data_IF_005945459237
#
_entry.id   IF_005945459237
#
_cell.length_a   1.000
_cell.length_b   1.000
_cell.length_c   1.000
_cell.angle_alpha   90.00
_cell.angle_beta   90.00
_cell.angle_gamma   90.00
#
_symmetry.space_group_name_H-M   'P 1'
#
loop_
_entity.id
_entity.type
_entity.pdbx_description
1 polymer ?
#
# COMPACT_ATOMS: atom_id res chain seq x y z
N UNK A 1 26.15 45.06 -8.65
CA UNK A 1 25.04 44.03 -9.00
C UNK A 1 25.49 42.72 -9.57
N UNK A 2 25.16 41.92 -8.79
CA UNK A 2 25.21 40.13 -9.07
C UNK A 2 23.92 39.83 -9.21
N UNK A 3 23.38 39.63 -10.37
CA UNK A 3 22.27 38.70 -10.53
C UNK A 3 22.50 37.44 -10.11
N UNK A 4 21.45 36.64 -9.29
CA UNK A 4 21.14 35.22 -9.04
C UNK A 4 21.12 34.49 -10.20
N UNK A 5 22.38 33.79 -9.99
CA UNK A 5 22.52 32.58 -11.24
C UNK A 5 21.04 31.85 -11.35
N UNK A 6 20.95 31.08 -12.47
CA UNK A 6 19.37 30.69 -12.42
C UNK A 6 19.20 28.94 -11.92
N UNK A 7 19.04 28.64 -10.84
CA UNK A 7 18.67 27.30 -10.28
C UNK A 7 18.45 26.51 -11.81
N UNK A 8 19.62 26.12 -11.97
CA UNK A 8 19.12 24.77 -13.16
C UNK A 8 18.27 23.32 -12.16
N UNK A 9 17.04 23.26 -12.86
CA UNK A 9 16.60 21.91 -12.26
C UNK A 9 17.78 20.75 -12.22
N UNK A 10 17.86 20.22 -11.20
CA UNK A 10 18.39 19.07 -10.99
C UNK A 10 17.28 17.68 -10.61
N UNK A 11 16.96 17.30 -11.13
CA UNK A 11 16.23 16.02 -11.39
C UNK A 11 15.50 15.03 -12.24
N UNK A 12 16.59 14.60 -13.18
CA UNK A 12 15.89 13.39 -14.71
C UNK A 12 16.93 11.91 -13.48
N UNK A 13 17.72 11.93 -12.67
CA UNK A 13 18.06 10.88 -11.77
C UNK A 13 17.65 10.23 -10.72
N UNK A 14 17.15 11.18 -9.97
CA UNK A 14 16.14 11.12 -8.62
C UNK A 14 15.05 10.44 -9.02
N UNK A 15 14.03 11.18 -10.01
CA UNK A 15 12.88 10.33 -10.52
C UNK A 15 12.74 9.08 -11.15
N UNK A 16 13.67 8.86 -11.78
CA UNK A 16 14.46 7.26 -12.51
C UNK A 16 14.65 6.10 -10.62
N UNK A 17 14.96 6.75 -10.07
CA UNK A 17 15.38 5.25 -9.02
C UNK A 17 13.75 5.29 -8.35
N UNK A 18 13.30 6.26 -7.89
CA UNK A 18 11.95 6.67 -7.29
C UNK A 18 10.59 5.73 -8.16
N UNK A 19 10.99 5.61 -9.73
CA UNK A 19 10.06 4.85 -10.40
C UNK A 19 10.53 3.52 -10.41
N UNK A 20 12.19 2.89 -10.38
CA UNK A 20 12.06 1.93 -10.47
C UNK A 20 11.78 1.37 -9.02
N UNK A 21 12.43 1.80 -8.08
CA UNK A 21 11.77 1.14 -6.92
C UNK A 21 10.17 1.08 -6.60
N UNK A 22 9.42 1.93 -7.32
CA UNK A 22 7.95 1.66 -7.23
C UNK A 22 7.65 0.75 -8.15
N UNK A 23 8.10 0.27 -9.40
CA UNK A 23 8.01 -0.85 -9.90
C UNK A 23 8.54 -2.27 -9.05
N UNK A 24 9.86 -1.69 -8.74
CA UNK A 24 9.66 -3.11 -7.82
C UNK A 24 8.85 -3.39 -6.64
N UNK A 25 8.67 -2.66 -6.01
CA UNK A 25 7.13 -2.05 -5.05
C UNK A 25 5.99 -3.16 -5.34
N UNK A 26 5.39 -2.83 -6.89
CA UNK A 26 4.73 -3.71 -6.79
C UNK A 26 4.46 -5.09 -7.53
N UNK A 27 5.37 -5.19 -8.41
CA UNK A 27 5.84 -6.63 -8.49
C UNK A 27 6.09 -7.40 -6.94
N UNK A 28 6.68 -6.91 -5.93
CA UNK A 28 6.99 -7.72 -5.07
C UNK A 28 5.75 -7.75 -4.15
N UNK A 29 4.34 -6.81 -4.24
CA UNK A 29 3.41 -7.17 -3.56
C UNK A 29 2.52 -7.86 -4.49
N UNK A 30 2.45 -7.93 -5.88
CA UNK A 30 1.62 -8.57 -6.50
C UNK A 30 1.91 -10.36 -7.22
N UNK A 31 3.17 -10.50 -5.96
CA UNK A 31 3.41 -11.97 -5.74
C UNK A 31 2.70 -12.48 -4.46
N UNK A 32 1.84 -11.45 -3.88
CA UNK A 32 1.11 -12.30 -2.91
C UNK A 32 -0.24 -12.90 -2.82
N UNK A 33 -0.83 -12.45 -3.91
CA UNK A 33 -1.50 -13.96 -3.98
C UNK A 33 -1.17 -15.44 -4.30
N UNK A 34 -0.21 -15.36 -4.85
CA UNK A 34 0.30 -16.75 -5.02
C UNK A 34 0.94 -17.24 -3.80
N UNK A 35 1.75 -16.57 -3.03
CA UNK A 35 1.85 -17.00 -1.59
C UNK A 35 0.83 -17.27 -0.92
N UNK A 36 -0.08 -16.37 -1.20
CA UNK A 36 -1.32 -16.88 -0.04
C UNK A 36 -2.18 -18.09 0.00
N UNK A 37 -2.27 -18.35 -1.47
CA UNK A 37 -2.61 -19.41 -2.13
C UNK A 37 -1.88 -20.72 -1.47
N UNK A 38 -0.66 -20.88 -1.45
CA UNK A 38 0.26 -21.76 -1.18
C UNK A 38 0.03 -21.77 0.88
N UNK A 39 -0.39 -20.75 1.35
CA UNK A 39 -0.06 -20.82 2.64
C UNK A 39 -1.58 -21.76 2.96
N UNK A 40 -2.82 -21.60 2.58
CA UNK A 40 -3.75 -21.56 2.46
C UNK A 40 -4.38 -22.86 2.28
N UNK A 41 -3.05 -24.16 2.09
CA UNK A 41 -3.20 -25.18 2.03
C UNK A 41 -3.08 -25.65 3.49
N UNK A 42 -2.82 -25.16 4.43
CA UNK A 42 -2.60 -25.17 6.06
C UNK A 42 -2.80 -24.38 6.80
N UNK A 43 -3.06 -22.90 6.81
CA UNK A 43 -3.54 -22.23 7.53
C UNK A 43 -4.68 -21.12 6.70
N UNK A 44 -5.78 -20.41 7.94
CA UNK A 44 -6.86 -20.35 7.45
C UNK A 44 -6.18 -18.34 6.67
N UNK A 45 -7.35 -17.79 6.63
CA UNK A 45 -6.94 -16.53 6.05
C UNK A 45 -6.34 -15.52 7.15
N UNK A 46 -6.75 -15.18 8.76
CA UNK A 46 -6.39 -14.73 9.23
C UNK A 46 -4.98 -15.07 9.85
N UNK A 47 -5.28 -16.53 9.96
CA UNK A 47 -3.39 -16.63 10.34
C UNK A 47 -2.72 -16.99 9.11
N UNK A 48 -2.97 -16.82 8.10
CA UNK A 48 -1.96 -15.78 6.68
C UNK A 48 -1.24 -14.51 7.15
N UNK A 49 -2.23 -13.60 7.81
CA UNK A 49 -2.22 -12.30 7.34
C UNK A 49 -1.63 -11.91 8.86
N UNK A 50 -1.99 -12.56 10.10
CA UNK A 50 -1.02 -12.80 11.12
C UNK A 50 0.45 -13.28 11.01
N UNK A 51 0.87 -14.00 10.22
CA UNK A 51 2.23 -14.98 10.14
C UNK A 51 2.88 -13.68 9.25
N UNK A 52 2.87 -13.15 8.57
CA UNK A 52 2.98 -12.28 7.72
C UNK A 52 3.51 -10.80 7.90
N UNK A 53 2.42 -10.36 8.91
CA UNK A 53 2.67 -9.47 9.83
C UNK A 53 3.80 -9.69 10.80
N UNK A 54 3.65 -10.96 11.58
CA UNK A 54 4.66 -10.95 12.53
C UNK A 54 5.86 -11.45 12.24
N UNK A 55 6.26 -11.97 10.97
CA UNK A 55 7.60 -12.32 10.62
C UNK A 55 7.91 -11.11 10.38
N UNK A 56 7.49 -9.79 9.78
CA UNK A 56 7.79 -9.11 9.43
C UNK A 56 8.54 -8.12 10.41
N UNK A 57 7.66 -7.99 11.11
CA UNK A 57 8.09 -7.39 13.05
C UNK A 57 9.34 -8.17 13.65
N UNK A 58 9.17 -9.42 13.59
CA UNK A 58 10.30 -10.19 13.74
C UNK A 58 12.14 -9.88 13.02
N UNK A 59 11.59 -9.77 11.62
CA UNK A 59 12.84 -9.45 10.73
C UNK A 59 13.22 -8.36 10.92
N UNK A 60 12.44 -7.60 10.44
CA UNK A 60 12.79 -5.60 10.36
C UNK A 60 12.70 -5.56 11.43
N UNK A 61 12.17 -5.95 12.94
CA UNK A 61 12.01 -5.22 14.25
C UNK A 61 13.15 -5.60 14.73
N UNK A 62 14.08 -6.62 14.38
CA UNK A 62 15.55 -7.12 15.02
C UNK A 62 16.49 -6.18 14.11
N UNK A 63 16.49 -6.09 13.20
CA UNK A 63 17.42 -5.06 11.82
C UNK A 63 16.96 -3.86 12.83
N UNK A 64 16.11 -3.03 12.81
CA UNK A 64 16.05 -2.11 13.10
C UNK A 64 16.50 -1.83 14.69
N UNK A 65 16.05 -2.50 15.83
CA UNK A 65 16.75 -2.51 16.95
C UNK A 65 18.20 -2.63 16.94
N UNK A 66 18.92 -3.61 15.99
CA UNK A 66 20.48 -3.40 16.07
C UNK A 66 20.82 -2.27 15.76
N UNK A 67 20.31 -1.65 14.51
CA UNK A 67 20.78 -0.31 14.23
C UNK A 67 20.68 0.49 15.16
N UNK A 68 19.52 1.05 16.04
CA UNK A 68 19.68 1.83 16.82
C UNK A 68 20.66 1.50 17.69
N UNK A 69 20.91 0.07 18.34
CA UNK A 69 22.21 -0.04 19.26
C UNK A 69 23.15 0.22 18.75
N UNK A 70 23.36 -0.30 17.67
CA UNK A 70 24.79 0.15 17.12
C UNK A 70 24.84 2.02 16.71
N UNK A 71 23.89 2.80 16.99
CA UNK A 71 24.41 3.78 16.56
C UNK A 71 24.34 4.80 17.70
N UNK A 72 23.88 4.27 18.88
CA UNK A 72 23.48 4.71 19.91
C UNK A 72 25.01 4.47 20.59
N UNK A 73 25.73 3.55 19.90
CA UNK A 73 27.05 3.45 20.63
C UNK A 73 28.36 4.35 19.65
N UNK A 74 27.72 4.94 18.78
CA UNK A 74 28.34 5.44 17.55
C UNK A 74 28.67 6.92 17.99
N UNK A 75 27.42 7.52 18.36
CA UNK A 75 27.15 9.22 17.78
C UNK A 75 26.89 9.98 18.86
N UNK A 76 27.34 11.03 19.31
CA UNK A 76 26.79 11.89 20.01
C UNK A 76 25.70 12.43 20.50
N UNK A 77 24.39 12.72 20.86
CA UNK A 77 22.90 12.77 20.84
C UNK A 77 23.24 13.91 19.52
N UNK A 78 22.92 13.46 18.48
CA UNK A 78 22.18 14.55 17.58
C UNK A 78 20.53 15.33 17.93
N UNK A 79 21.26 16.41 17.88
CA UNK A 79 19.58 17.45 18.38
C UNK A 79 18.24 16.89 17.23
N UNK A 80 18.37 15.53 17.31
CA UNK A 80 16.80 15.00 16.86
C UNK A 80 15.41 16.12 17.57
N UNK A 81 14.74 16.60 16.86
CA UNK A 81 13.64 17.23 17.67
C UNK A 81 13.21 16.63 18.15
N UNK A 82 12.32 16.64 19.46
CA UNK A 82 11.77 15.54 20.27
C UNK A 82 10.49 15.49 19.37
N UNK A 83 10.31 14.22 19.09
CA UNK A 83 8.64 13.09 18.63
C UNK A 83 7.70 13.89 19.69
N UNK A 84 7.05 14.65 19.19
CA UNK A 84 5.54 14.69 19.83
C UNK A 84 4.73 14.21 20.32
N UNK A 85 3.79 14.01 21.24
CA UNK A 85 2.80 12.84 21.61
C UNK A 85 1.82 12.93 20.38
N UNK A 86 1.53 13.68 19.76
CA UNK A 86 0.57 13.58 18.41
C UNK A 86 1.37 12.45 16.98
N UNK A 87 2.66 13.00 17.03
CA UNK A 87 3.29 11.59 16.23
C UNK A 87 3.61 10.22 16.22
N UNK A 88 3.46 9.77 17.99
CA UNK A 88 3.27 8.67 18.51
C UNK A 88 1.48 8.07 18.26
N UNK A 89 0.71 9.16 18.36
CA UNK A 89 -0.85 8.99 18.12
C UNK A 89 -0.87 8.71 16.59
N UNK A 90 -0.55 9.91 15.93
CA UNK A 90 -0.32 8.83 14.32
C UNK A 90 0.20 7.59 13.81
N UNK A 91 1.28 7.50 14.60
CA UNK A 91 2.07 5.78 14.10
C UNK A 91 0.87 4.77 14.45
N UNK A 92 0.24 5.19 15.78
CA UNK A 92 -0.74 4.04 16.44
C UNK A 92 -2.13 3.75 15.38
N UNK A 93 -2.34 4.88 14.98
CA UNK A 93 -3.47 5.40 14.16
C UNK A 93 -3.30 4.56 12.82
N UNK A 94 -2.11 4.45 12.20
CA UNK A 94 -1.53 3.85 10.81
C UNK A 94 -2.22 2.35 11.69
N UNK A 95 -1.89 1.93 12.47
CA UNK A 95 -1.89 0.13 12.97
C UNK A 95 -3.74 0.29 12.47
N UNK A 96 -3.84 1.00 13.22
CA UNK A 96 -5.41 0.92 13.91
C UNK A 96 -6.22 1.31 12.54
N UNK A 97 -6.24 2.10 11.74
CA UNK A 97 -6.53 2.34 10.64
C UNK A 97 -6.63 0.77 9.42
N UNK A 98 -5.05 0.49 9.52
CA UNK A 98 -5.07 -0.78 8.55
C UNK A 98 -5.73 -1.45 8.83
N UNK A 99 -5.74 -2.29 10.35
CA UNK A 99 -6.63 -3.28 10.89
C UNK A 99 -8.08 -3.20 10.51
N UNK A 100 -8.21 -2.01 10.96
CA UNK A 100 -10.20 -1.52 10.57
C UNK A 100 -10.18 -1.77 8.69
N UNK A 101 -9.31 -1.51 7.61
CA UNK A 101 -8.99 -1.24 6.61
C UNK A 101 -10.02 -3.27 6.26
N UNK A 102 -8.60 -3.82 6.71
CA UNK A 102 -8.08 -5.60 6.54
C UNK A 102 -9.71 -6.12 7.09
N UNK A 103 -10.40 -5.67 8.68
CA UNK A 103 -10.78 -6.21 9.10
C UNK A 103 -12.38 -6.38 8.39
N UNK A 104 -12.89 -5.22 7.82
CA UNK A 104 -14.23 -4.95 7.13
C UNK A 104 -13.92 -5.20 5.68
N UNK A 105 -12.83 -5.40 4.98
CA UNK A 105 -12.43 -6.20 3.62
C UNK A 105 -12.78 -7.73 3.85
N UNK A 106 -12.59 -8.33 5.11
CA UNK A 106 -12.74 -9.23 5.41
C UNK A 106 -14.30 -9.83 5.67
N UNK A 107 -14.65 -9.56 6.15
CA UNK A 107 -15.94 -9.01 6.44
C UNK A 107 -16.93 -9.36 5.72
N UNK A 108 -16.75 -8.41 4.43
CA UNK A 108 -17.48 -8.45 2.81
C UNK A 108 -17.40 -9.70 2.31
N UNK A 109 -15.92 -10.58 2.75
CA UNK A 109 -16.46 -11.45 2.02
C UNK A 109 -16.79 -12.58 2.44
N UNK A 110 -17.79 -12.57 3.27
CA UNK A 110 -18.71 -13.57 4.17
C UNK A 110 -20.14 -13.07 3.63
N UNK A 111 -19.95 -12.02 2.77
CA UNK A 111 -21.55 -11.62 2.26
C UNK A 111 -21.60 -11.76 0.67
N UNK A 112 -20.33 -11.24 0.05
CA UNK A 112 -20.41 -11.04 -1.28
C UNK A 112 -19.20 -11.92 -1.81
N UNK A 113 -18.90 -12.17 -3.13
CA UNK A 113 -17.86 -13.22 -4.02
C UNK A 113 -16.59 -12.14 -3.85
N UNK A 114 -15.48 -12.88 -3.70
CA UNK A 114 -14.01 -12.06 -3.53
C UNK A 114 -13.80 -10.98 -4.84
N UNK A 115 -14.29 -11.41 -5.56
CA UNK A 115 -14.26 -10.80 -7.28
C UNK A 115 -15.07 -9.57 -6.91
N UNK A 116 -16.07 -9.38 -6.21
CA UNK A 116 -16.65 -7.92 -6.42
C UNK A 116 -16.30 -6.90 -4.95
N UNK A 117 -15.88 -8.41 -4.08
CA UNK A 117 -15.12 -7.08 -3.14
C UNK A 117 -14.09 -6.93 -3.34
N UNK A 118 -12.68 -7.31 -4.28
CA UNK A 118 -11.69 -6.63 -4.80
C UNK A 118 -12.05 -5.59 -5.39
N UNK A 119 -12.99 -5.98 -6.79
CA UNK A 119 -13.96 -4.90 -7.50
C UNK A 119 -13.82 -3.74 -6.55
N UNK A 120 -14.65 -3.54 -5.48
CA UNK A 120 -15.41 -2.35 -4.45
C UNK A 120 -13.78 -1.80 -4.06
N UNK A 121 -13.37 -2.78 -3.44
CA UNK A 121 -11.73 -2.07 -2.63
C UNK A 121 -10.73 -1.25 -3.94
N UNK A 122 -11.17 -1.64 -5.05
CA UNK A 122 -10.06 -1.13 -6.48
C UNK A 122 -10.50 -0.01 -6.34
N UNK A 123 -11.65 0.71 -5.70
CA UNK A 123 -12.00 1.98 -5.69
C UNK A 123 -11.10 3.21 -4.93
N UNK A 124 -10.19 2.57 -4.03
CA UNK A 124 -9.17 3.50 -3.12
C UNK A 124 -8.93 4.49 -3.91
N UNK A 125 -8.15 4.55 -5.34
CA UNK A 125 -7.84 5.85 -5.86
C UNK A 125 -9.05 6.74 -6.18
N UNK A 126 -9.90 6.50 -6.30
CA UNK A 126 -11.48 7.74 -5.79
C UNK A 126 -11.35 8.61 -4.49
N UNK A 127 -11.05 7.70 -3.57
CA UNK A 127 -11.21 7.48 -2.22
C UNK A 127 -9.97 8.85 -1.85
N UNK A 128 -8.56 8.14 -2.67
CA UNK A 128 -7.33 9.07 -1.94
C UNK A 128 -7.32 10.06 -2.67
N UNK A 129 -7.96 10.30 -3.77
CA UNK A 129 -8.02 11.92 -4.77
C UNK A 129 -9.01 12.67 -4.16
N UNK A 130 -9.90 12.17 -3.59
CA UNK A 130 -11.53 12.85 -2.93
C UNK A 130 -10.61 13.97 -1.59
N UNK A 131 -10.70 12.50 -0.70
CA UNK A 131 -10.00 12.82 0.65
C UNK A 131 -9.22 14.20 0.46
N UNK A 132 -7.69 13.30 -0.40
CA UNK A 132 -6.49 14.88 -0.87
C UNK A 132 -7.33 16.14 -1.62
N UNK A 133 -7.65 16.05 -1.99
CA UNK A 133 -8.69 17.10 -2.51
C UNK A 133 -9.41 18.10 -1.31
N UNK A 134 -10.36 16.98 -0.73
CA UNK A 134 -11.27 17.59 0.60
C UNK A 134 -10.07 17.75 1.77
N UNK A 135 -9.09 17.86 1.86
CA UNK A 135 -8.34 17.53 3.46
C UNK A 135 -7.20 17.97 3.15
N UNK A 136 -6.34 18.34 2.08
CA UNK A 136 -5.24 18.89 2.18
C UNK A 136 -5.69 19.87 0.57
N UNK A 137 -6.46 19.81 0.29
CA UNK A 137 -6.63 20.99 -1.36
C UNK A 137 -5.77 20.75 -1.87
N UNK A 138 -5.65 19.91 -2.37
CA UNK A 138 -4.44 20.00 -3.71
C UNK A 138 -5.40 19.30 -4.76
N UNK A 139 -5.32 20.06 -5.96
CA UNK A 139 -5.94 20.27 -6.94
C UNK A 139 -5.29 18.97 -8.46
N UNK A 140 -5.99 18.31 -8.76
CA UNK A 140 -5.47 17.11 -9.77
C UNK A 140 -5.87 17.81 -10.94
N UNK A 141 -5.01 17.30 -12.34
CA UNK A 141 -5.45 17.99 -13.19
C UNK A 141 -6.37 17.22 -14.23
N UNK A 142 -7.16 17.72 -15.08
CA UNK A 142 -7.81 16.62 -16.32
C UNK A 142 -6.76 15.36 -17.05
N UNK A 143 -6.00 15.32 -17.05
CA UNK A 143 -5.05 14.16 -17.46
C UNK A 143 -4.81 12.79 -16.30
N UNK A 144 -4.79 13.31 -14.90
CA UNK A 144 -4.80 12.34 -14.09
C UNK A 144 -6.24 11.66 -13.34
N UNK A 145 -7.20 12.93 -13.56
CA UNK A 145 -8.66 12.38 -13.73
C UNK A 145 -9.24 11.64 -14.91
N UNK A 146 -8.88 11.65 -15.97
CA UNK A 146 -9.10 10.98 -16.92
C UNK A 146 -8.90 9.51 -17.02
N UNK A 147 -6.75 9.42 -16.63
CA UNK A 147 -6.29 8.65 -16.27
C UNK A 147 -6.47 7.45 -15.45
N UNK A 148 -7.59 7.83 -14.27
CA UNK A 148 -7.98 7.52 -13.40
C UNK A 148 -8.89 6.75 -13.56
N UNK A 149 -10.31 7.83 -14.51
CA UNK A 149 -11.14 6.69 -14.74
C UNK A 149 -11.04 5.16 -15.66
N UNK A 150 -10.12 5.43 -16.95
CA UNK A 150 -9.80 4.71 -17.56
C UNK A 150 -9.09 3.68 -16.79
N UNK A 151 -8.02 3.45 -16.05
CA UNK A 151 -7.65 2.71 -15.14
C UNK A 151 -8.83 1.77 -14.39
N UNK A 152 -9.53 3.00 -13.95
CA UNK A 152 -10.61 1.85 -12.83
C UNK A 152 -11.22 1.26 -13.29
N UNK A 153 -11.72 1.51 -14.88
CA UNK A 153 -12.53 0.74 -15.71
C UNK A 153 -12.32 -0.05 -16.77
N UNK A 154 -10.63 -0.39 -16.71
CA UNK A 154 -9.85 -1.28 -16.69
C UNK A 154 -9.76 -2.57 -15.47
N UNK A 155 -9.35 -2.09 -14.24
CA UNK A 155 -9.82 -2.98 -13.36
C UNK A 155 -10.68 -3.63 -12.85
N UNK A 156 -12.26 -3.35 -13.34
CA UNK A 156 -13.17 -3.49 -13.02
C UNK A 156 -13.92 -4.66 -14.38
N UNK A 157 -13.40 -3.94 -15.76
CA UNK A 157 -13.49 -5.22 -16.56
C UNK A 157 -12.82 -6.61 -16.12
N UNK A 158 -11.59 -6.59 -15.56
CA UNK A 158 -10.91 -7.90 -15.00
C UNK A 158 -11.57 -8.30 -13.68
N UNK A 159 -12.36 -7.75 -13.64
CA UNK A 159 -13.03 -8.63 -12.38
C UNK A 159 -14.42 -8.51 -12.54
N UNK A 160 -15.03 -8.46 -13.74
CA UNK A 160 -16.00 -8.86 -14.29
C UNK A 160 -15.91 -9.90 -14.31
N UNK A 161 -15.00 -10.63 -15.33
CA UNK A 161 -15.19 -12.01 -15.78
C UNK A 161 -15.54 -13.12 -14.84
N UNK A 162 -14.75 -12.56 -12.98
CA UNK A 162 -15.57 -13.25 -12.63
C UNK A 162 -16.69 -13.50 -11.87
N UNK A 163 -17.71 -12.32 -12.53
CA UNK A 163 -18.67 -11.79 -11.87
C UNK A 163 -19.61 -12.62 -12.01
N UNK A 164 -19.74 -14.08 -11.53
CA UNK A 164 -20.62 -14.95 -11.96
C UNK A 164 -22.06 -14.87 -10.80
N UNK A 165 -22.75 -14.06 -10.85
CA UNK A 165 -23.74 -14.11 -9.35
C UNK A 165 -24.29 -12.44 -9.05
N UNK A 166 -25.43 -12.44 -8.83
CA UNK A 166 -26.08 -11.24 -8.22
C UNK A 166 -26.04 -11.41 -7.09
N UNK A 167 -25.04 -11.78 -6.05
CA UNK A 167 -25.60 -11.61 -4.75
C UNK A 167 -25.33 -10.02 -4.37
N UNK A 168 -26.83 -9.30 -4.52
CA UNK A 168 -27.10 -8.46 -3.96
C UNK A 168 -27.42 -7.78 -2.68
N UNK A 169 -26.07 -8.53 -1.99
CA UNK A 169 -26.06 -8.18 -0.50
C UNK A 169 -25.47 -6.74 0.05
N UNK A 170 -26.12 -5.62 -0.14
CA UNK A 170 -25.81 -4.67 0.15
C UNK A 170 -25.04 -4.13 1.84
N UNK A 171 -25.00 -5.19 2.53
CA UNK A 171 -24.29 -4.86 3.59
C UNK A 171 -22.66 -5.55 3.12
N UNK A 172 -22.58 -6.66 2.74
CA UNK A 172 -21.04 -6.88 2.10
C UNK A 172 -20.90 -6.07 1.06
N UNK A 173 -21.38 -5.13 -0.02
CA UNK A 173 -20.80 -4.06 -0.74
C UNK A 173 -20.30 -3.10 0.37
N UNK A 174 -21.12 -1.93 1.16
CA UNK A 174 -21.00 -1.26 1.95
C UNK A 174 -19.64 -1.62 2.94
N UNK A 175 -19.76 -2.79 3.24
CA UNK A 175 -18.35 -3.24 3.89
C UNK A 175 -17.36 -2.96 3.41
N UNK A 176 -16.94 -3.47 2.29
CA UNK A 176 -16.20 -3.69 1.03
C UNK A 176 -15.69 -2.34 0.57
N UNK A 177 -16.76 -0.86 0.19
CA UNK A 177 -16.64 0.39 0.20
C UNK A 177 -16.02 1.11 0.94
N UNK A 178 -16.42 0.63 2.80
CA UNK A 178 -15.54 1.29 3.33
C UNK A 178 -14.67 0.80 3.62
N UNK A 179 -14.07 -0.15 3.44
CA UNK A 179 -12.64 -0.62 3.38
C UNK A 179 -11.72 -0.10 2.60
N UNK A 180 -12.32 0.17 1.37
CA UNK A 180 -11.38 1.07 0.38
C UNK A 180 -11.60 2.45 0.93
N UNK A 181 -12.36 3.15 1.51
CA UNK A 181 -12.14 4.46 2.58
C UNK A 181 -10.87 4.58 3.53
N UNK A 182 -11.05 3.23 4.27
CA UNK A 182 -10.19 2.97 5.44
C UNK A 182 -8.30 2.50 4.70
N UNK A 183 -8.37 2.07 3.81
CA UNK A 183 -7.50 1.75 2.75
C UNK A 183 -7.20 2.98 2.34
N UNK A 184 -7.64 3.92 2.09
CA UNK A 184 -7.57 5.41 1.33
C UNK A 184 -6.68 6.59 2.55
N UNK A 185 -7.18 6.22 3.63
CA UNK A 185 -7.17 7.23 4.79
C UNK A 185 -5.93 6.43 5.73
N UNK A 186 -5.58 5.44 5.18
CA UNK A 186 -4.13 4.69 5.46
C UNK A 186 -2.94 5.09 4.66
N UNK A 187 -3.49 5.08 3.37
CA UNK A 187 -2.24 5.74 2.32
C UNK A 187 -2.10 6.99 2.44
N UNK A 188 -2.94 7.86 2.93
CA UNK A 188 -2.89 9.39 2.77
C UNK A 188 -2.26 9.14 4.53
N UNK A 189 -2.13 9.06 5.66
CA UNK A 189 -1.80 9.09 6.74
C UNK A 189 -0.27 8.17 6.15
N UNK A 190 -0.05 6.86 5.54
CA UNK A 190 1.26 7.19 5.70
C UNK A 190 2.66 7.99 4.73
N UNK A 191 1.52 8.71 3.26
CA UNK A 191 2.58 9.87 2.81
C UNK A 191 2.66 10.65 3.81
N UNK A 192 1.69 11.52 4.64
CA UNK A 192 1.97 12.42 6.04
C UNK A 192 3.58 11.64 6.80
N UNK A 193 3.42 10.68 7.05
CA UNK A 193 3.79 10.27 7.99
C UNK A 193 5.88 10.00 7.62
N UNK A 194 5.83 9.63 6.42
CA UNK A 194 6.94 9.65 5.53
C UNK A 194 7.71 11.15 5.49
N UNK A 195 7.15 12.10 5.74
CA UNK A 195 7.67 13.62 6.39
C UNK A 195 8.67 13.75 7.29
N UNK A 196 8.36 12.31 8.38
CA UNK A 196 9.17 12.45 9.39
C UNK A 196 9.80 11.36 9.94
N UNK A 197 9.30 9.84 9.39
CA UNK A 197 9.48 8.62 10.00
C UNK A 197 10.18 7.79 8.39
N UNK A 198 10.84 7.00 8.39
CA UNK A 198 11.31 5.88 8.00
C UNK A 198 9.57 5.02 7.70
N UNK A 199 9.91 4.79 6.43
CA UNK A 199 8.90 3.44 5.51
C UNK A 199 8.99 2.87 6.89
N UNK A 200 10.29 1.93 7.61
CA UNK A 200 10.60 0.62 8.37
C UNK A 200 9.60 0.87 9.58
N UNK A 201 9.96 2.57 9.93
CA UNK A 201 9.40 2.88 11.18
C UNK A 201 7.67 2.57 11.09
N UNK A 202 7.02 3.38 9.61
CA UNK A 202 5.69 2.67 9.92
C UNK A 202 4.85 1.90 9.85
N UNK A 203 5.46 0.60 8.89
CA UNK A 203 5.06 -0.51 8.67
C UNK A 203 5.64 -1.28 9.93
N UNK A 204 6.47 -1.47 10.82
CA UNK A 204 6.48 -1.75 12.33
C UNK A 204 5.52 -1.72 13.01
N UNK A 205 4.99 0.04 13.11
CA UNK A 205 3.63 0.09 13.90
C UNK A 205 2.76 -0.39 13.43
N UNK A 206 2.26 0.13 12.39
CA UNK A 206 1.29 -1.39 11.32
C UNK A 206 0.87 -2.52 12.03
N UNK A 207 2.21 -3.19 11.56
CA UNK A 207 2.67 -4.64 11.81
C UNK A 207 2.50 -4.98 13.15
N UNK A 208 3.32 -4.26 14.30
CA UNK A 208 2.98 -4.41 15.60
C UNK A 208 1.20 -4.42 16.23
N UNK A 209 0.38 -3.53 15.38
CA UNK A 209 -0.64 -3.32 16.20
C UNK A 209 -1.47 -4.15 15.20
N UNK A 210 -1.68 -4.65 14.36
CA UNK A 210 -1.92 -6.17 13.08
C UNK A 210 -1.80 -6.97 13.85
N UNK A 211 -0.12 -7.27 14.42
CA UNK A 211 -0.47 -8.69 15.15
C UNK A 211 -0.98 -8.87 15.91
N UNK A 212 -0.95 -7.67 17.41
CA UNK A 212 -1.97 -7.61 18.73
C UNK A 212 -3.01 -8.59 18.22
N UNK A 213 -3.88 -7.42 17.37
CA UNK A 213 -5.62 -7.68 16.74
C UNK A 213 -5.50 -9.07 16.16
N UNK A 214 -4.57 -9.46 15.01
CA UNK A 214 -4.82 -10.68 14.64
C UNK A 214 -4.68 -12.02 15.50
N UNK A 215 -3.58 -11.62 16.17
CA UNK A 215 -2.93 -13.02 17.47
C UNK A 215 -4.45 -13.68 18.12
N UNK A 216 -5.21 -13.34 18.66
CA UNK A 216 -6.66 -13.28 19.06
C UNK A 216 -7.52 -13.91 18.82
N UNK A 217 -7.67 -13.04 17.47
CA UNK A 217 -8.54 -13.47 16.12
C UNK A 217 -8.28 -15.07 15.49
N UNK A 218 -7.38 -14.44 15.21
CA UNK A 218 -6.78 -16.07 14.65
C UNK A 218 -7.50 -17.03 15.49
N UNK A 219 -6.31 -17.44 16.60
CA UNK A 219 -6.66 -18.52 17.77
C UNK A 219 -8.34 -18.57 17.82
N UNK A 220 -9.13 -17.21 17.98
CA UNK A 220 -10.58 -17.98 18.06
C UNK A 220 -11.39 -18.87 16.91
N UNK A 221 -11.16 -17.66 16.11
CA UNK A 221 -11.64 -18.23 14.71
C UNK A 221 -10.99 -19.04 13.67
N UNK A 222 -10.36 -19.50 13.55
CA UNK A 222 -9.36 -20.93 12.94
C UNK A 222 -8.49 -21.65 13.68
N UNK A 223 -8.35 -21.32 14.97
CA UNK A 223 -7.70 -22.08 16.37
C UNK A 223 -6.28 -23.35 15.96
N UNK A 224 -5.83 -22.58 15.13
CA UNK A 224 -4.24 -22.55 14.15
C UNK A 224 -3.66 -21.55 13.66
N UNK A 225 -3.16 -21.14 14.55
CA UNK A 225 -2.25 -19.65 14.75
C UNK A 225 -0.59 -19.97 13.74
N UNK A 226 0.12 -20.87 13.75
CA UNK A 226 1.06 -20.79 13.39
C UNK A 226 1.23 -22.44 12.18
N UNK A 227 1.69 -22.33 11.08
CA UNK A 227 1.77 -23.75 10.37
C UNK A 227 2.90 -24.39 10.47
N UNK A 228 1.94 -25.87 10.14
CA UNK A 228 2.97 -26.89 10.57
C UNK A 228 3.28 -27.92 9.85
N UNK A 229 3.68 -27.55 8.37
CA UNK A 229 3.98 -27.95 7.64
C UNK A 229 5.53 -26.89 6.65
N UNK A 230 6.53 -27.23 6.17
CA UNK A 230 7.58 -26.53 5.68
C UNK A 230 7.03 -25.70 4.72
N UNK A 231 6.26 -26.36 3.61
CA UNK A 231 5.85 -25.75 2.37
C UNK A 231 4.97 -24.15 2.83
N UNK A 232 4.15 -24.18 3.62
CA UNK A 232 3.22 -23.28 4.41
C UNK A 232 3.85 -22.14 4.81
N UNK A 233 5.33 -22.63 5.31
CA UNK A 233 6.01 -21.65 6.76
C UNK A 233 6.79 -20.94 5.23
N UNK A 234 7.36 -21.90 4.69
CA UNK A 234 8.22 -21.12 3.19
C UNK A 234 6.89 -19.95 2.75
N UNK A 235 5.78 -20.17 2.58
CA UNK A 235 4.78 -18.98 1.80
C UNK A 235 4.77 -17.84 2.70
N UNK A 236 4.43 -17.91 4.34
CA UNK A 236 4.48 -16.78 4.99
C UNK A 236 5.81 -16.29 5.16
N UNK A 237 6.68 -16.83 5.26
CA UNK A 237 7.97 -15.91 5.04
C UNK A 237 8.03 -15.32 3.91
N UNK A 238 8.03 -15.84 3.00
CA UNK A 238 8.22 -15.27 1.48
C UNK A 238 6.89 -13.80 1.62
N UNK A 239 5.36 -14.29 2.27
CA UNK A 239 4.57 -13.09 2.01
C UNK A 239 5.56 -12.48 3.10
N UNK A 240 6.04 -12.05 4.35
CA UNK A 240 6.48 -11.44 5.61
C UNK A 240 7.69 -10.36 4.41
N UNK A 241 8.79 -11.05 3.68
CA UNK A 241 9.99 -11.03 3.72
C UNK A 241 9.66 -10.26 2.29
N UNK A 242 9.38 -10.60 1.24
CA UNK A 242 9.33 -10.20 -0.06
C UNK A 242 8.25 -9.26 -0.28
N UNK A 243 6.77 -9.80 0.33
CA UNK A 243 5.61 -8.99 -0.03
C UNK A 243 6.00 -7.45 1.09
N UNK A 244 5.89 -7.80 2.28
CA UNK A 244 6.09 -6.81 3.18
C UNK A 244 7.13 -6.08 3.73
N UNK A 245 8.11 -6.48 3.56
CA UNK A 245 9.37 -6.67 3.93
C UNK A 245 9.82 -5.34 3.12
N UNK A 246 9.91 -5.80 1.65
CA UNK A 246 10.58 -5.55 0.43
C UNK A 246 9.16 -4.26 -0.37
N UNK A 247 7.79 -5.19 -0.39
CA UNK A 247 7.24 -4.23 -1.43
C UNK A 247 6.28 -3.64 -1.01
N UNK A 248 6.07 -3.34 0.20
CA UNK A 248 5.50 -2.35 0.95
C UNK A 248 6.20 -1.53 1.43
N UNK A 249 7.27 -1.95 2.11
CA UNK A 249 8.26 -0.83 2.42
C UNK A 249 8.66 -0.40 1.48
N UNK A 250 9.21 -0.92 0.03
CA UNK A 250 9.45 0.34 -1.09
C UNK A 250 7.93 0.95 -1.08
N UNK A 251 7.03 0.27 -1.47
CA UNK A 251 5.73 1.26 -1.84
C UNK A 251 5.84 2.39 -0.73
N UNK A 252 5.71 2.13 0.30
CA UNK A 252 5.50 3.61 1.61
C UNK A 252 6.91 4.26 1.36
N UNK A 253 8.12 3.70 0.85
CA UNK A 253 9.17 4.96 0.55
C UNK A 253 9.00 6.17 -0.38
N UNK A 254 8.61 5.06 -1.64
CA UNK A 254 7.79 6.00 -3.16
C UNK A 254 7.07 6.91 -2.31
N UNK A 255 6.45 6.70 -1.28
CA UNK A 255 5.65 8.13 -1.36
C UNK A 255 6.15 9.20 -0.29
N UNK A 256 7.60 9.38 -0.46
CA UNK A 256 8.46 10.37 -0.23
C UNK A 256 8.18 11.63 -1.49
N UNK A 257 8.46 10.82 -2.47
CA UNK A 257 8.08 11.15 -3.69
C UNK A 257 6.88 11.21 -5.01
N UNK A 258 6.15 10.35 -4.57
CA UNK A 258 5.05 10.37 -5.06
C UNK A 258 3.91 10.40 -4.48
N UNK A 259 2.45 11.26 -4.68
CA UNK A 259 1.58 11.75 -4.08
C UNK A 259 0.81 10.12 -3.52
N UNK A 260 0.14 9.53 -2.84
CA UNK A 260 -0.71 8.62 -2.35
C UNK A 260 -1.95 8.46 -3.28
N UNK A 261 -2.43 9.17 -3.89
CA UNK A 261 -3.60 9.62 -4.93
C UNK A 261 -2.98 8.71 -6.07
N UNK A 262 -1.98 9.03 -6.64
CA UNK A 262 -1.12 8.49 -8.04
C UNK A 262 -0.13 6.99 -7.57
N UNK A 263 0.37 6.70 -6.13
CA UNK A 263 0.35 5.49 -5.58
C UNK A 263 -0.58 4.39 -5.69
N UNK A 264 -2.42 5.20 -5.18
CA UNK A 264 -3.72 4.31 -4.56
C UNK A 264 -3.79 3.31 -6.29
N UNK A 265 -3.45 4.91 -7.72
CA UNK A 265 -3.62 4.58 -8.90
C UNK A 265 -2.75 3.38 -9.69
N UNK A 266 -1.40 3.30 -9.43
CA UNK A 266 -0.71 2.44 -9.54
C UNK A 266 -1.23 1.58 -9.05
N UNK A 267 -1.70 1.04 -7.80
CA UNK A 267 -1.99 -0.19 -7.11
C UNK A 267 -2.60 -0.91 -8.02
N UNK A 268 -3.31 -0.31 -8.92
CA UNK A 268 -4.22 -1.07 -9.86
C UNK A 268 -3.51 -1.78 -11.04
N UNK A 269 -2.64 -1.95 -11.09
CA UNK A 269 -1.24 -3.17 -11.63
C UNK A 269 -1.25 -4.33 -10.98
N UNK A 270 -1.19 -4.44 -9.32
CA UNK A 270 -1.42 -5.43 -8.17
C UNK A 270 -2.43 -6.47 -9.11
N UNK A 271 -3.82 -6.51 -9.55
CA UNK A 271 -4.20 -7.36 -9.87
C UNK A 271 -3.97 -7.80 -11.50
N UNK A 272 -3.35 -7.29 -12.53
CA UNK A 272 -2.82 -7.29 -13.57
C UNK A 272 -1.68 -8.37 -13.45
N UNK A 273 -0.51 -8.00 -12.44
CA UNK A 273 0.12 -8.57 -12.33
C UNK A 273 0.12 -9.87 -11.67
N UNK A 274 -0.16 -9.68 -10.42
CA UNK A 274 -0.90 -11.11 -9.81
C UNK A 274 -1.74 -12.06 -11.16
N UNK A 275 -2.64 -12.00 -11.96
CA UNK A 275 -3.05 -13.02 -12.75
C UNK A 275 -2.20 -13.09 -14.09
N UNK A 276 -0.65 -12.26 -14.33
CA UNK A 276 -0.09 -12.51 -15.24
C UNK A 276 0.90 -13.69 -14.46
N UNK A 277 1.04 -13.52 -13.24
CA UNK A 277 1.53 -14.32 -12.52
C UNK A 277 1.25 -16.05 -12.44
N UNK A 278 -0.08 -15.64 -12.07
CA UNK A 278 -1.07 -17.38 -11.72
C UNK A 278 -1.16 -17.89 -13.33
N UNK A 279 -1.39 -16.87 -14.47
CA UNK A 279 -1.31 -17.70 -15.73
C UNK A 279 0.30 -18.53 -15.87
N UNK A 280 1.29 -17.69 -15.50
CA UNK A 280 2.73 -18.55 -15.89
C UNK A 280 2.51 -19.75 -14.39
N UNK A 281 2.27 -19.55 -13.65
CA UNK A 281 2.85 -20.65 -12.35
C UNK A 281 1.74 -21.76 -12.48
N UNK A 282 0.44 -21.03 -12.66
CA UNK A 282 -0.64 -22.09 -12.47
C UNK A 282 -0.99 -22.79 -14.02
N UNK A 283 -0.51 -22.00 -15.22
CA UNK A 283 -0.92 -22.34 -16.32
C UNK A 283 -2.72 -22.08 -16.60
N UNK A 284 -3.35 -21.10 -15.44
CA UNK A 284 -4.69 -20.38 -16.27
C UNK A 284 -4.61 -20.09 -17.16
N UNK A 285 -5.90 -20.16 -17.69
CA UNK A 285 -6.53 -19.48 -19.76
C UNK A 285 -6.62 -18.54 -19.14
N UNK A 286 -5.91 -17.30 -19.54
CA UNK A 286 -6.57 -15.78 -19.95
C UNK A 286 -7.61 -15.60 -20.82
N UNK A 287 -8.71 -15.20 -20.73
CA UNK A 287 -9.51 -14.66 -21.86
C UNK A 287 -9.59 -13.51 -22.56
N UNK A 288 -10.18 -13.06 -23.14
CA UNK A 288 -9.66 -11.70 -24.39
C UNK A 288 -10.18 -10.74 -23.62
N UNK A 289 -10.94 -10.85 -22.56
CA UNK A 289 -11.10 -9.65 -21.68
C UNK A 289 -10.44 -9.63 -20.68
N UNK A 290 -10.00 -10.06 -20.44
CA UNK A 290 -8.36 -10.15 -19.54
C UNK A 290 -7.59 -9.21 -20.13
N UNK A 291 -6.96 -9.29 -21.50
CA UNK A 291 -6.29 -8.98 -21.66
C UNK A 291 -6.55 -7.46 -22.51
N UNK A 292 -7.77 -7.17 -22.79
CA UNK A 292 -8.80 -5.62 -22.74
C UNK A 292 -8.31 -5.04 -21.47
N UNK A 293 -9.02 -5.62 -20.56
CA UNK A 293 -8.61 -5.25 -19.06
C UNK A 293 -7.51 -4.72 -18.56
N UNK A 294 -6.05 -5.21 -19.33
CA UNK A 294 -4.44 -5.05 -18.89
C UNK A 294 -4.17 -4.39 -20.20
N UNK A 295 -4.64 -4.16 -21.47
CA UNK A 295 -4.11 -2.59 -21.76
C UNK A 295 -5.20 -1.71 -21.32
N UNK A 296 -6.44 -1.29 -21.19
CA UNK A 296 -7.17 -0.20 -20.38
C UNK A 296 -6.33 0.00 -19.49
N UNK A 297 -5.91 -1.04 -18.20
CA UNK A 297 -5.41 0.02 -17.23
C UNK A 297 -4.42 0.15 -17.26
N UNK A 298 -3.26 -0.29 -18.07
CA UNK A 298 -2.09 0.12 -18.36
C UNK A 298 -2.06 1.60 -19.31
N UNK A 299 -3.18 2.00 -20.09
CA UNK A 299 -3.16 3.20 -21.02
C UNK A 299 -3.49 4.30 -19.90
N UNK A 300 -4.72 3.67 -18.70
CA UNK A 300 -4.96 4.66 -17.63
C UNK A 300 -3.63 5.56 -16.97
N UNK A 301 -2.60 4.15 -16.72
CA UNK A 301 -1.89 4.68 -15.62
C UNK A 301 -0.88 5.28 -16.29
N UNK A 302 -0.50 5.18 -17.87
CA UNK A 302 0.05 6.05 -18.54
C UNK A 302 -0.24 7.19 -18.66
N UNK A 303 -1.77 7.40 -18.92
CA UNK A 303 -2.11 8.89 -19.05
C UNK A 303 -1.87 9.54 -17.68
N UNK A 304 -2.01 9.45 -16.43
CA UNK A 304 -2.14 9.43 -15.17
C UNK A 304 -0.73 9.93 -14.95
N UNK A 305 0.29 9.14 -15.64
CA UNK A 305 1.61 9.50 -15.09
C UNK A 305 2.27 10.68 -16.17
N UNK A 306 1.68 10.93 -17.30
CA UNK A 306 1.76 12.57 -17.95
C UNK A 306 1.59 13.60 -17.14
N UNK A 307 1.17 13.58 -15.92
CA UNK A 307 0.01 14.52 -14.83
C UNK A 307 0.96 15.38 -14.17
N UNK A 308 1.03 16.46 -13.97
CA UNK A 308 1.85 17.36 -12.42
C UNK A 308 1.50 16.73 -11.41
N UNK A 309 0.07 16.23 -11.21
CA UNK A 309 -0.66 15.42 -10.12
C UNK A 309 0.17 14.10 -9.22
N UNK A 310 0.74 13.81 -9.96
CA UNK A 310 1.99 12.28 -9.34
C UNK A 310 2.77 13.02 -8.91
N UNK A 311 3.80 14.00 -8.86
CA UNK A 311 4.50 14.30 -7.89
C UNK A 311 3.57 14.84 -6.50
N UNK A 312 4.70 14.57 -5.32
CA UNK A 312 4.21 15.34 -4.29
C UNK A 312 4.55 16.46 -4.30
N UNK A 313 3.95 17.15 -4.07
CA UNK A 313 3.51 19.02 -3.91
C UNK A 313 4.54 19.23 -2.59
N UNK A 314 6.00 20.10 -3.12
CA UNK A 314 7.08 20.48 -2.35
C UNK A 314 6.57 21.68 -1.98
N UNK A 315 5.79 22.00 -0.53
CA UNK A 315 5.09 22.89 0.32
C UNK A 315 6.76 23.55 0.37
N UNK A 316 6.84 24.74 -0.17
CA UNK A 316 8.42 25.65 0.26
C UNK A 316 8.21 25.77 1.56
N UNK A 317 9.14 25.79 2.25
CA UNK A 317 9.32 26.13 3.99
C UNK A 317 9.31 27.45 3.51
N UNK A 318 8.09 28.81 3.64
CA UNK A 318 8.96 30.32 3.95
C UNK A 318 9.37 30.25 5.42
N UNK A 319 10.13 30.20 5.21
CA UNK A 319 10.83 30.77 6.71
C UNK A 319 10.58 32.39 6.55
N UNK A 320 9.65 32.60 7.73
CA UNK A 320 9.41 33.60 7.94
C UNK A 320 10.20 34.80 7.90
N UNK A 321 10.83 35.66 7.42
CA UNK A 321 11.90 36.53 6.98
C UNK A 321 11.59 38.06 8.75
N UNK A 322 11.63 37.46 9.40
CA UNK A 322 11.11 38.52 10.57
C UNK A 322 12.28 38.03 12.05
N UNK A 323 13.00 37.05 11.66
CA UNK A 323 14.35 36.50 12.89
C UNK A 323 15.50 37.55 12.96
N UNK A 324 15.87 38.40 11.63
CA UNK A 324 17.08 38.81 11.74
C UNK A 324 16.53 40.53 12.15
N UNK A 325 15.76 40.70 12.74
CA UNK A 325 15.94 42.68 13.61
C UNK A 325 15.90 42.46 14.48
#
# INVERSE_FOLDING_TARGET
MNQPEPHLPQQPRADLISSVKLCCAILAISSAPIFIRFSETGLGPNGTVFNRLFIFVLVFGSIQSARLGLTARSSKPSEAEPITPQFWGLLFGVGVISVFSLGLWATSLVYISVAKSMLLNNLTPIFTTLGSWLLFRKQFDNRFLIGMVIALGGAIALGAEDFHGADNNLLGDGLALLSAVFLAAYLMMVEKLRTRFSATTILLSRAIVGSLVLLPLTWFTEGQVFPTTAPVWGAVVALGIICEGFGQRLLADSMSHFSCSFIALVLLLEPVLSTILAWVIFAEQLGPVTWIGFAVVLTGIYLATSSSSTEKEVVPVTIPANEFS
#
